data_IF_817978215410
#
_entry.id   IF_817978215410
#
_cell.length_a   1.000
_cell.length_b   1.000
_cell.length_c   1.000
_cell.angle_alpha   90.00
_cell.angle_beta   90.00
_cell.angle_gamma   90.00
#
_symmetry.space_group_name_H-M   'P 1'
#
loop_
_entity.id
_entity.type
_entity.pdbx_description
1 polymer ?
#
# COMPACT_ATOMS: atom_id res chain seq x y z
N UNK A 1 11.59 -4.37 -13.70
CA UNK A 1 10.51 -3.67 -13.43
C UNK A 1 9.91 -3.53 -11.73
N UNK A 2 10.01 -2.99 -11.44
CA UNK A 2 9.74 -2.27 -9.63
C UNK A 2 8.45 -2.24 -9.68
N UNK A 3 7.45 -2.96 -9.11
CA UNK A 3 6.15 -2.78 -9.20
C UNK A 3 5.77 -2.03 -7.96
N UNK A 4 4.91 -1.25 -7.89
CA UNK A 4 4.52 -0.21 -6.51
C UNK A 4 3.24 -0.09 -6.20
N UNK A 5 3.08 -0.20 -5.10
CA UNK A 5 1.21 0.03 -4.41
C UNK A 5 1.09 1.42 -3.77
N UNK A 6 0.19 2.21 -4.13
CA UNK A 6 0.04 3.24 -3.32
C UNK A 6 -1.16 2.93 -2.43
N UNK A 7 -0.55 3.15 -1.03
CA UNK A 7 -1.85 2.69 -0.30
C UNK A 7 -2.62 3.94 0.52
N UNK A 8 -3.99 4.21 0.52
CA UNK A 8 -4.50 5.15 1.08
C UNK A 8 -5.11 4.68 2.31
N UNK A 9 -4.98 5.22 3.83
CA UNK A 9 -5.59 4.85 4.90
C UNK A 9 -6.79 5.25 5.35
N UNK A 10 -7.42 6.18 5.00
CA UNK A 10 -8.43 6.97 4.96
C UNK A 10 -9.05 7.69 3.48
N UNK A 11 -10.33 7.59 3.48
CA UNK A 11 -10.75 8.88 2.19
C UNK A 11 -9.98 9.65 1.93
N UNK A 12 -9.46 10.60 2.39
CA UNK A 12 -9.20 11.33 2.51
C UNK A 12 -7.57 11.70 3.05
N UNK A 13 -6.77 11.73 2.06
CA UNK A 13 -5.12 11.73 2.92
C UNK A 13 -4.07 11.80 2.26
N UNK A 14 -3.04 11.45 2.73
CA UNK A 14 -1.96 10.89 1.62
C UNK A 14 -1.69 9.74 1.11
N UNK A 15 -1.08 9.53 -0.10
CA UNK A 15 -0.77 7.99 -0.62
C UNK A 15 0.38 7.97 -0.47
N UNK A 16 0.79 6.50 0.69
CA UNK A 16 2.11 5.86 0.91
C UNK A 16 2.88 4.82 -0.03
N UNK A 17 3.52 5.19 -0.46
CA UNK A 17 4.16 3.55 -1.44
C UNK A 17 5.00 2.40 -0.83
N UNK A 18 4.54 1.18 -0.93
CA UNK A 18 5.07 -0.06 -0.69
C UNK A 18 5.04 -0.32 -2.09
N UNK A 19 6.27 -1.61 -1.67
CA UNK A 19 6.54 -2.66 -2.35
C UNK A 19 5.24 -3.81 -1.98
N UNK A 20 4.55 -4.31 -3.00
CA UNK A 20 3.76 -5.39 -3.09
C UNK A 20 4.38 -7.02 -2.63
N UNK A 21 5.78 -6.71 -3.43
CA UNK A 21 6.60 -8.13 -3.53
C UNK A 21 5.98 -9.00 -4.38
N UNK A 22 5.61 -10.25 -3.80
CA UNK A 22 4.96 -11.29 -5.04
C UNK A 22 3.54 -11.32 -4.88
N UNK A 23 2.58 -9.95 -4.03
CA UNK A 23 0.96 -9.68 -4.22
C UNK A 23 0.71 -9.68 -4.98
N UNK A 24 -0.42 -10.32 -5.89
CA UNK A 24 -1.33 -9.61 -6.73
C UNK A 24 -2.25 -8.63 -6.32
N UNK A 25 -1.67 -7.45 -6.42
CA UNK A 25 -3.08 -6.18 -5.53
C UNK A 25 -3.60 -5.71 -7.01
N UNK A 26 -5.27 -5.63 -6.52
CA UNK A 26 -5.92 -4.74 -7.69
C UNK A 26 -6.37 -3.35 -6.70
N UNK A 27 -6.80 -2.71 -7.61
CA UNK A 27 -7.41 -1.35 -7.31
C UNK A 27 -8.56 -1.40 -6.61
N UNK A 28 -8.48 -0.95 -5.03
CA UNK A 28 -9.61 -1.05 -3.76
C UNK A 28 -9.85 -2.05 -3.51
N UNK A 29 -9.05 -3.21 -3.07
CA UNK A 29 -8.38 -4.34 -2.52
C UNK A 29 -8.09 -3.41 -1.05
N UNK A 30 -8.37 -4.06 -0.09
CA UNK A 30 -7.88 -3.60 1.40
C UNK A 30 -6.68 -4.28 2.04
N UNK A 31 -5.55 -3.79 2.25
CA UNK A 31 -4.33 -4.30 2.99
C UNK A 31 -4.38 -3.68 3.94
N UNK A 32 -3.78 -4.60 4.34
CA UNK A 32 -2.51 -4.23 5.61
C UNK A 32 -1.10 -3.88 5.69
N UNK A 33 -0.66 -3.60 5.60
CA UNK A 33 1.26 -2.70 5.78
C UNK A 33 1.88 -3.17 6.61
N UNK A 34 2.86 -3.38 7.03
CA UNK A 34 4.16 -2.73 8.41
C UNK A 34 4.73 -1.69 8.08
N UNK A 35 4.62 -0.43 8.38
CA UNK A 35 5.00 0.46 8.56
C UNK A 35 6.37 0.70 9.39
N UNK A 36 7.78 1.13 8.92
CA UNK A 36 8.75 1.33 10.12
C UNK A 36 8.25 2.42 10.84
N UNK A 37 7.26 2.72 11.30
CA UNK A 37 7.18 3.50 12.67
C UNK A 37 6.40 2.35 12.90
N UNK A 38 6.03 1.13 12.67
CA UNK A 38 4.79 0.73 13.57
C UNK A 38 3.53 0.89 13.43
N UNK A 39 3.12 1.37 12.76
CA UNK A 39 1.88 2.00 12.87
C UNK A 39 0.51 1.35 11.63
#
# INVERSE_FOLDING_TARGET
MIDVAGIRFKRVGKIYYFSPGDLKLNQGDHVIVETSRGI
#
